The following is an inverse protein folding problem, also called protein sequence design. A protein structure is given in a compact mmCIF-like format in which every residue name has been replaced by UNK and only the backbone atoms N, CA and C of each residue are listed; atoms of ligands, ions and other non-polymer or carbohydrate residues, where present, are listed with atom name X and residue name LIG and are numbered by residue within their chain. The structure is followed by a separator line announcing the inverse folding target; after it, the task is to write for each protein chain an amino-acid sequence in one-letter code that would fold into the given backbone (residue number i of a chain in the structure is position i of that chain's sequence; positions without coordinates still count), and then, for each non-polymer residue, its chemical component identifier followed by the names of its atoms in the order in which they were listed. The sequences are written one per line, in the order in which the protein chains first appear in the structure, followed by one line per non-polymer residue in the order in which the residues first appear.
data_IF_321031900381
#
_entry.id   IF_321031900381
#
_cell.length_a   1.000
_cell.length_b   1.000
_cell.length_c   1.000
_cell.angle_alpha   90.00
_cell.angle_beta   90.00
_cell.angle_gamma   90.00
#
_symmetry.space_group_name_H-M   'P 1'
#
loop_
_entity.id
_entity.type
_entity.pdbx_description
1 polymer ?
#
# COMPACT_ATOMS: atom_id res chain seq x y z
N UNK A 1 0.81 9.86 37.32
CA UNK A 1 1.30 8.78 36.19
C UNK A 1 0.19 10.17 35.41
N UNK A 2 0.26 10.62 34.58
CA UNK A 2 0.00 11.50 33.68
C UNK A 2 -0.02 10.29 32.27
N UNK A 3 -0.78 9.65 31.84
CA UNK A 3 -0.80 8.83 30.35
C UNK A 3 -1.01 9.74 29.64
N UNK A 4 0.58 10.16 29.03
CA UNK A 4 1.06 10.69 27.56
C UNK A 4 -0.52 10.05 26.43
N UNK A 5 -0.87 10.91 25.48
CA UNK A 5 -1.54 10.18 24.77
C UNK A 5 -0.41 9.73 23.93
N UNK A 6 -0.60 8.53 23.15
CA UNK A 6 0.36 7.38 22.44
C UNK A 6 0.63 8.17 21.72
N UNK A 7 1.16 9.57 20.78
CA UNK A 7 1.08 10.03 19.17
C UNK A 7 1.19 8.76 18.54
N UNK A 8 2.41 7.68 19.13
CA UNK A 8 2.74 6.70 18.10
C UNK A 8 1.64 5.82 17.76
N UNK A 9 0.66 5.33 18.55
CA UNK A 9 -0.75 4.91 17.91
C UNK A 9 -1.33 5.53 17.11
N UNK A 10 -1.52 6.87 16.76
CA UNK A 10 -1.49 8.14 15.86
C UNK A 10 -0.91 8.01 14.53
N UNK A 11 0.32 8.09 15.14
CA UNK A 11 1.01 7.93 13.86
C UNK A 11 0.74 6.55 12.75
N UNK A 12 0.85 5.70 13.53
CA UNK A 12 0.57 4.29 13.21
C UNK A 12 -0.35 3.91 12.32
N UNK A 13 -1.78 4.25 13.10
CA UNK A 13 -2.89 4.39 12.08
C UNK A 13 -3.02 5.35 10.97
N UNK A 14 -2.57 6.17 10.92
CA UNK A 14 -2.47 7.26 9.65
C UNK A 14 -1.08 6.73 8.53
N UNK A 15 -0.13 6.17 9.23
CA UNK A 15 0.42 4.64 8.42
C UNK A 15 -0.18 4.01 7.88
N UNK A 16 -1.10 3.13 8.35
CA UNK A 16 -1.95 1.76 7.83
C UNK A 16 -2.83 2.58 7.03
N UNK A 17 -3.57 3.88 7.54
CA UNK A 17 -4.28 4.22 6.31
C UNK A 17 -3.49 4.77 4.84
N UNK A 18 -2.75 5.47 4.76
CA UNK A 18 -2.06 5.41 3.56
C UNK A 18 -0.90 4.23 2.65
N UNK A 19 -0.83 3.41 3.75
CA UNK A 19 -0.78 1.74 3.37
C UNK A 19 -1.82 1.55 2.55
N UNK A 20 -3.12 1.09 2.83
CA UNK A 20 -4.18 0.44 2.31
C UNK A 20 -4.50 1.21 1.10
N UNK A 21 -4.40 2.54 1.48
CA UNK A 21 -4.65 3.32 0.05
C UNK A 21 -3.96 2.94 -0.92
N UNK A 22 -2.40 3.34 -0.85
CA UNK A 22 -2.01 2.79 -1.81
C UNK A 22 -1.75 1.35 -2.38
N UNK A 23 -1.97 0.58 -1.76
CA UNK A 23 -1.92 -1.43 -1.81
C UNK A 23 -3.55 -0.96 -2.82
N UNK A 24 -4.34 -0.23 -2.34
CA UNK A 24 -5.85 -0.69 -3.03
C UNK A 24 -5.57 0.34 -4.50
N UNK A 25 -4.71 1.08 -4.97
CA UNK A 25 -4.82 2.07 -5.99
C UNK A 25 -3.39 1.04 -6.37
N UNK A 26 -2.38 0.51 -6.31
CA UNK A 26 -1.75 -0.13 -7.06
C UNK A 26 -2.26 -1.06 -7.64
N UNK A 27 -2.98 -1.93 -6.95
CA UNK A 27 -3.60 -3.16 -7.31
C UNK A 27 -4.81 -3.06 -8.26
N UNK A 28 -5.72 -1.98 -8.11
CA UNK A 28 -6.54 -1.89 -9.45
C UNK A 28 -5.68 -1.10 -10.84
N UNK A 29 -4.62 -0.65 -10.40
CA UNK A 29 -4.10 -0.04 -11.40
C UNK A 29 -2.98 -1.54 -12.04
N UNK A 30 -2.23 -2.09 -11.69
CA UNK A 30 -1.44 -2.74 -12.05
C UNK A 30 -1.64 -4.36 -12.08
N UNK A 31 -2.83 -5.05 -11.52
CA UNK A 31 -3.45 -6.31 -11.68
C UNK A 31 -4.24 -6.36 -12.82
N UNK A 32 -4.33 -6.87 -13.85
CA UNK A 32 -5.10 -6.98 -14.94
C UNK A 32 -5.62 -8.52 -15.14
N UNK A 33 -4.90 -9.23 -14.99
CA UNK A 33 -4.60 -11.14 -15.53
C UNK A 33 -5.70 -11.44 -14.00
N UNK A 34 -6.94 -11.59 -14.28
CA UNK A 34 -7.44 -12.71 -13.07
C UNK A 34 -7.29 -14.14 -13.56
N UNK A 35 -6.66 -14.59 -14.76
CA UNK A 35 -7.34 -15.77 -14.91
C UNK A 35 -6.06 -16.88 -14.19
N UNK A 36 -4.82 -16.72 -13.43
CA UNK A 36 -4.24 -17.54 -12.25
C UNK A 36 -4.33 -16.58 -11.59
N UNK A 37 -3.85 -17.38 -10.17
CA UNK A 37 -3.47 -16.66 -8.41
C UNK A 37 -1.94 -16.08 -8.75
N UNK A 38 -1.31 -16.62 -9.81
CA UNK A 38 0.21 -15.86 -9.30
C UNK A 38 -0.01 -14.38 -10.15
N UNK A 39 0.75 -13.40 -9.46
CA UNK A 39 1.04 -12.30 -9.93
C UNK A 39 2.07 -12.23 -11.56
N UNK A 40 1.68 -12.02 -12.15
CA UNK A 40 2.99 -11.66 -13.33
C UNK A 40 4.09 -10.94 -13.42
N UNK A 41 5.20 -11.44 -13.25
CA UNK A 41 6.21 -10.65 -13.73
C UNK A 41 6.14 -8.92 -14.38
N UNK A 42 4.74 -9.00 -15.00
CA UNK A 42 5.09 -7.90 -15.88
C UNK A 42 3.84 -6.66 -14.97
N UNK A 43 3.01 -7.65 -14.01
CA UNK A 43 2.41 -6.48 -13.13
C UNK A 43 2.93 -6.53 -11.74
N UNK A 44 4.17 -7.27 -11.22
CA UNK A 44 5.30 -6.99 -10.30
C UNK A 44 5.87 -6.33 -10.55
N UNK A 45 6.79 -5.41 -11.84
CA UNK A 45 7.46 -4.57 -12.38
C UNK A 45 6.34 -3.16 -12.22
N UNK A 46 5.62 -3.54 -12.86
CA UNK A 46 4.80 -1.98 -13.05
C UNK A 46 3.57 -1.88 -11.22
N UNK A 47 3.56 -2.62 -10.25
CA UNK A 47 3.59 -2.73 -8.97
C UNK A 47 4.30 -1.60 -8.60
N UNK A 48 5.57 -2.28 -8.50
CA UNK A 48 6.74 -2.08 -8.17
C UNK A 48 7.23 0.02 -8.37
N UNK A 49 6.81 0.02 -9.36
CA UNK A 49 6.75 1.66 -10.12
C UNK A 49 6.04 2.16 -8.96
N UNK A 50 4.74 1.55 -9.28
CA UNK A 50 3.50 2.18 -8.71
C UNK A 50 3.89 2.58 -7.60
N UNK A 51 4.12 1.95 -6.23
CA UNK A 51 4.60 2.44 -5.31
C UNK A 51 5.64 3.54 -5.00
N UNK A 52 6.47 3.25 -5.85
CA UNK A 52 7.68 4.31 -5.87
C UNK A 52 7.39 5.70 -6.46
N UNK A 53 6.12 6.11 -7.40
CA UNK A 53 5.37 6.93 -7.90
C UNK A 53 4.49 7.40 -6.62
N UNK A 54 3.63 6.80 -6.37
CA UNK A 54 2.40 7.43 -5.72
C UNK A 54 2.66 6.78 -4.36
N UNK A 55 3.91 6.39 -3.90
CA UNK A 55 4.04 6.48 -2.25
C UNK A 55 5.37 8.18 -2.10
N UNK A 56 5.57 8.79 -2.98
CA UNK A 56 6.13 10.20 -3.12
C UNK A 56 5.54 11.10 -2.38
#
# INVERSE_FOLDING_TARGET
LAAQPCTCIKQFKEFLGTYNKLTETCFSDCIKDFTAREVKPEETTHSEHCLIVQGK
#
